data_IF_858437684530
#
_entry.id   IF_858437684530
#
_cell.length_a   1.000
_cell.length_b   1.000
_cell.length_c   1.000
_cell.angle_alpha   90.00
_cell.angle_beta   90.00
_cell.angle_gamma   90.00
#
_symmetry.space_group_name_H-M   'P 1'
#
loop_
_entity.id
_entity.type
_entity.pdbx_description
1 polymer ?
#
# COMPACT_ATOMS: atom_id res chain seq x y z
N UNK A 1 -72.02 21.85 40.35
CA UNK A 1 -71.15 20.77 40.74
C UNK A 1 -71.18 20.01 40.19
N UNK A 2 -70.17 19.18 39.29
CA UNK A 2 -70.34 18.22 38.80
C UNK A 2 -68.31 17.84 37.72
N UNK A 3 -67.87 16.95 38.57
CA UNK A 3 -66.91 16.75 38.03
C UNK A 3 -66.54 15.35 37.15
N UNK A 4 -66.09 15.54 35.84
CA UNK A 4 -65.80 14.41 35.10
C UNK A 4 -64.39 14.48 34.67
N UNK A 5 -64.27 12.88 35.36
CA UNK A 5 -62.82 12.25 35.28
C UNK A 5 -62.97 11.50 33.99
N UNK A 6 -62.21 11.78 32.61
CA UNK A 6 -61.45 10.26 31.85
C UNK A 6 -60.02 10.05 32.30
N UNK A 7 -60.25 8.88 31.87
CA UNK A 7 -59.15 7.69 32.15
C UNK A 7 -57.92 7.96 31.13
N UNK A 8 -56.70 7.36 32.22
CA UNK A 8 -54.91 7.46 31.64
C UNK A 8 -55.33 5.80 29.88
N UNK A 9 -55.59 6.18 28.96
CA UNK A 9 -54.63 5.11 28.36
C UNK A 9 -53.09 4.22 28.40
N UNK A 10 -52.69 3.36 28.19
CA UNK A 10 -51.18 3.08 28.16
C UNK A 10 -50.99 2.81 26.82
N UNK A 11 -49.92 3.19 26.77
CA UNK A 11 -48.83 3.22 25.59
C UNK A 11 -48.38 2.20 25.03
N UNK A 12 -48.87 1.05 24.31
CA UNK A 12 -48.57 -0.29 24.12
C UNK A 12 -47.27 -0.12 23.00
N UNK A 13 -46.42 -0.23 23.21
CA UNK A 13 -44.76 0.21 22.26
C UNK A 13 -44.98 -1.33 21.42
N UNK A 14 -45.38 -1.44 20.29
CA UNK A 14 -45.26 -2.67 20.11
C UNK A 14 -44.22 -3.24 19.57
N UNK A 15 -44.19 -4.54 20.34
CA UNK A 15 -42.53 -5.29 20.66
C UNK A 15 -42.03 -6.07 19.59
N UNK A 16 -43.07 -6.00 18.55
CA UNK A 16 -42.24 -5.89 17.03
C UNK A 16 -41.08 -4.88 16.35
N UNK A 17 -41.52 -3.42 16.81
CA UNK A 17 -40.50 -2.58 16.71
C UNK A 17 -39.12 -3.17 17.19
N UNK A 18 -38.71 -3.54 18.44
CA UNK A 18 -37.92 -3.74 19.38
C UNK A 18 -37.74 -4.91 19.00
N UNK A 19 -38.08 -6.06 18.67
CA UNK A 19 -37.31 -7.18 17.52
C UNK A 19 -36.58 -7.06 16.64
N UNK A 20 -37.20 -5.86 15.85
CA UNK A 20 -36.86 -5.56 14.45
C UNK A 20 -35.15 -5.00 14.45
N UNK A 21 -34.96 -4.23 15.87
CA UNK A 21 -33.95 -3.58 15.72
C UNK A 21 -33.20 -4.73 16.57
N UNK A 22 -33.45 -5.50 16.92
CA UNK A 22 -32.53 -6.49 17.70
C UNK A 22 -31.97 -7.30 16.45
N UNK A 23 -32.76 -7.58 15.58
CA UNK A 23 -32.41 -8.67 13.75
C UNK A 23 -31.37 -7.30 13.23
N UNK A 24 -31.26 -5.91 13.20
CA UNK A 24 -30.25 -5.16 12.85
C UNK A 24 -29.19 -4.95 13.39
N UNK A 25 -29.13 -5.15 14.75
CA UNK A 25 -28.12 -5.34 15.43
C UNK A 25 -27.33 -6.98 15.27
N UNK A 26 -27.49 -7.91 14.73
CA UNK A 26 -27.22 -9.06 14.39
C UNK A 26 -26.43 -9.40 13.15
N UNK A 27 -26.44 -7.93 12.46
CA UNK A 27 -25.94 -8.07 11.31
C UNK A 27 -24.53 -7.75 11.49
N UNK A 28 -23.94 -7.07 12.96
CA UNK A 28 -22.70 -6.67 12.95
C UNK A 28 -21.51 -7.82 12.34
N UNK A 29 -20.92 -7.47 11.45
CA UNK A 29 -19.38 -7.25 11.45
C UNK A 29 -18.82 -8.95 10.67
N UNK A 30 -19.22 -9.21 9.67
CA UNK A 30 -18.12 -9.94 8.57
C UNK A 30 -16.61 -9.20 8.87
N UNK A 31 -15.88 -9.68 9.87
CA UNK A 31 -14.60 -9.29 9.48
C UNK A 31 -13.61 -10.45 8.70
N UNK A 32 -13.50 -9.41 7.38
CA UNK A 32 -12.95 -10.16 6.44
C UNK A 32 -11.84 -9.95 6.60
N UNK A 33 -11.42 -11.61 7.38
CA UNK A 33 -10.21 -12.31 7.59
C UNK A 33 -9.46 -11.88 6.07
N UNK A 34 -8.04 -10.71 6.34
CA UNK A 34 -7.19 -10.62 5.37
C UNK A 34 -6.09 -11.87 5.12
N UNK A 35 -6.37 -12.54 3.45
CA UNK A 35 -5.83 -13.75 3.19
C UNK A 35 -4.09 -13.06 3.49
N UNK A 36 -3.30 -13.73 4.51
CA UNK A 36 -1.95 -13.57 4.16
C UNK A 36 -1.48 -14.90 3.18
N UNK A 37 -1.24 -14.71 2.63
CA UNK A 37 -0.56 -15.96 0.94
C UNK A 37 0.83 -15.75 1.32
N UNK A 38 1.15 -16.46 3.02
CA UNK A 38 2.17 -17.43 3.11
C UNK A 38 2.55 -18.43 2.47
N UNK A 39 4.00 -18.50 2.08
CA UNK A 39 4.32 -18.94 0.75
C UNK A 39 5.15 -19.43 1.98
N UNK A 40 5.74 -20.76 2.74
CA UNK A 40 6.37 -21.86 3.42
C UNK A 40 7.10 -22.24 2.95
N UNK A 41 7.41 -21.92 1.73
CA UNK A 41 9.01 -22.42 0.60
C UNK A 41 10.03 -20.87 0.67
N UNK A 42 9.76 -19.61 1.13
CA UNK A 42 11.26 -19.06 1.01
C UNK A 42 11.81 -19.13 2.17
N UNK A 43 12.64 -19.06 2.44
CA UNK A 43 14.07 -18.75 3.66
C UNK A 43 13.53 -17.81 4.64
N UNK A 44 13.07 -17.77 5.94
CA UNK A 44 13.06 -16.77 6.82
C UNK A 44 14.81 -16.40 7.46
N UNK A 45 15.10 -15.54 6.72
CA UNK A 45 16.15 -15.07 7.53
C UNK A 45 15.48 -13.74 8.71
N UNK A 46 15.84 -13.49 9.15
CA UNK A 46 15.35 -12.46 10.56
C UNK A 46 14.99 -11.06 10.13
N UNK A 47 15.10 -11.27 9.10
CA UNK A 47 14.55 -9.55 8.44
C UNK A 47 13.76 -9.71 7.24
N UNK A 48 13.73 -11.26 6.62
CA UNK A 48 12.96 -11.33 5.30
C UNK A 48 11.54 -12.56 5.42
N UNK A 49 10.69 -11.44 6.36
CA UNK A 49 9.97 -12.51 7.30
C UNK A 49 8.42 -11.74 6.81
N UNK A 50 8.45 -10.10 6.51
CA UNK A 50 7.60 -9.75 6.27
C UNK A 50 6.43 -10.39 5.42
N UNK A 51 4.91 -10.53 5.83
CA UNK A 51 3.90 -11.33 5.16
C UNK A 51 3.53 -10.00 3.79
N UNK A 52 3.30 -10.91 2.68
CA UNK A 52 2.59 -10.57 1.48
C UNK A 52 1.57 -10.28 1.25
N UNK A 53 1.60 -8.47 1.26
CA UNK A 53 0.08 -7.23 1.43
C UNK A 53 -0.23 -6.97 0.08
N UNK A 54 -1.56 -6.56 -0.36
CA UNK A 54 -1.69 -5.79 -1.68
C UNK A 54 -1.59 -4.57 -0.50
N UNK A 55 -1.35 -3.66 -1.99
CA UNK A 55 -0.39 -2.57 -1.29
C UNK A 55 -1.75 -1.64 -2.52
N UNK A 56 -2.50 -0.49 -2.19
CA UNK A 56 -2.84 0.75 -2.69
C UNK A 56 -1.88 1.84 -2.36
N UNK A 57 -1.11 1.92 -4.13
CA UNK A 57 -0.38 3.11 -4.22
C UNK A 57 -1.16 3.91 -4.79
N UNK A 58 -1.54 5.31 -4.10
CA UNK A 58 -2.39 6.49 -4.29
C UNK A 58 -1.54 7.39 -5.12
N UNK A 59 -1.76 7.72 -6.16
CA UNK A 59 -0.42 9.30 -7.10
C UNK A 59 -1.89 10.19 -6.89
N UNK A 60 -0.83 11.31 -6.45
CA UNK A 60 -1.63 12.86 -6.82
C UNK A 60 -0.50 13.42 -7.98
N UNK A 61 -1.36 14.03 -8.40
CA UNK A 61 -0.88 15.40 -9.86
C UNK A 61 -1.23 16.26 -9.41
N UNK A 62 -0.16 17.36 -8.90
CA UNK A 62 -0.49 19.33 -8.20
C UNK A 62 -1.93 18.96 -7.39
N UNK A 63 -1.39 18.33 -6.48
CA UNK A 63 -2.55 17.71 -5.16
C UNK A 63 -4.07 17.15 -5.41
N UNK A 64 -4.16 17.06 -6.84
CA UNK A 64 -5.29 16.27 -7.18
C UNK A 64 -5.22 14.87 -7.29
N UNK A 65 -5.89 14.25 -6.29
CA UNK A 65 -5.87 12.28 -6.49
C UNK A 65 -6.15 12.26 -8.04
N UNK A 66 -5.07 11.24 -8.28
CA UNK A 66 -5.23 10.88 -9.96
C UNK A 66 -5.55 9.09 -9.75
N UNK A 67 -4.79 7.88 -9.68
CA UNK A 67 -5.05 6.70 -9.97
C UNK A 67 -4.52 6.07 -8.39
N UNK A 68 -5.39 4.94 -8.38
CA UNK A 68 -5.02 4.26 -7.07
C UNK A 68 -4.67 3.01 -7.76
N UNK A 69 -3.46 2.52 -8.12
CA UNK A 69 -2.43 1.62 -8.22
C UNK A 69 -2.87 0.25 -7.39
N UNK A 70 -2.93 -0.74 -7.38
CA UNK A 70 -2.88 -1.75 -6.56
C UNK A 70 -0.99 -2.90 -6.82
N UNK A 71 -0.30 -2.78 -5.78
CA UNK A 71 0.65 -3.46 -5.86
C UNK A 71 1.07 -4.91 -4.79
N UNK A 72 2.05 -5.02 -4.72
CA UNK A 72 2.47 -6.52 -3.76
C UNK A 72 3.77 -6.06 -2.82
N UNK A 73 3.94 -5.97 -1.49
CA UNK A 73 4.94 -5.64 -0.73
C UNK A 73 5.49 -7.47 -0.78
N UNK A 74 7.16 -6.56 -0.51
CA UNK A 74 8.28 -7.74 -0.30
C UNK A 74 8.03 -8.39 0.83
N UNK A 75 9.02 -9.49 1.13
CA UNK A 75 9.04 -10.53 2.39
C UNK A 75 10.17 -9.63 2.80
N UNK A 76 10.78 -8.59 2.71
CA UNK A 76 11.84 -7.94 3.18
C UNK A 76 11.75 -6.23 3.33
N UNK A 77 12.48 -5.88 3.89
CA UNK A 77 12.33 -4.07 4.27
C UNK A 77 11.17 -3.88 5.63
N UNK A 78 10.65 -2.42 5.57
CA UNK A 78 10.08 -2.26 6.96
C UNK A 78 8.59 -2.12 6.17
N UNK A 79 7.92 -2.99 7.14
CA UNK A 79 6.38 -3.19 7.39
C UNK A 79 5.92 -1.94 6.52
N UNK A 80 4.35 -1.47 5.66
CA UNK A 80 3.92 -0.60 5.67
C UNK A 80 3.39 0.00 6.56
N UNK A 81 2.76 1.31 6.59
CA UNK A 81 1.76 1.61 7.73
C UNK A 81 0.22 1.09 7.73
N UNK A 82 -0.12 0.58 8.27
CA UNK A 82 -1.53 -0.24 8.11
C UNK A 82 -2.72 1.16 8.08
N UNK A 83 -2.06 2.71 8.26
CA UNK A 83 -3.18 3.54 8.15
C UNK A 83 -2.40 4.40 7.08
N UNK A 84 -3.26 4.82 5.90
CA UNK A 84 -2.79 5.56 5.43
C UNK A 84 -2.58 6.83 6.43
N UNK A 85 -1.60 7.48 6.06
CA UNK A 85 -1.77 8.92 6.82
C UNK A 85 -1.89 9.60 5.26
N UNK A 86 -2.61 9.58 4.98
CA UNK A 86 -3.01 10.68 3.74
C UNK A 86 -2.46 11.94 3.94
N UNK A 87 -1.59 12.29 5.11
CA UNK A 87 -0.44 13.74 4.85
C UNK A 87 0.88 12.88 4.62
N UNK A 88 1.11 11.49 4.44
CA UNK A 88 2.50 11.28 4.12
C UNK A 88 2.77 11.09 2.28
N UNK A 89 2.81 12.08 1.40
CA UNK A 89 3.00 12.10 -0.02
C UNK A 89 4.38 12.53 -0.19
N UNK A 90 5.24 11.50 -0.90
CA UNK A 90 6.46 11.66 -1.19
C UNK A 90 6.34 11.64 -2.39
N UNK A 91 7.60 12.23 -2.93
CA UNK A 91 8.03 12.52 -4.50
C UNK A 91 7.93 11.46 -4.91
N UNK A 92 7.77 10.71 -5.76
CA UNK A 92 7.67 9.69 -7.05
C UNK A 92 9.44 9.89 -8.13
N UNK A 93 10.23 9.32 -8.17
CA UNK A 93 11.75 9.37 -9.08
C UNK A 93 12.00 8.34 -9.22
N UNK A 94 12.04 8.46 -10.70
CA UNK A 94 13.31 7.12 -11.05
C UNK A 94 14.49 7.29 -10.83
N UNK A 95 15.22 6.23 -10.37
CA UNK A 95 16.53 6.41 -10.48
C UNK A 95 16.95 5.61 -11.53
N UNK A 96 18.20 6.45 -11.78
CA UNK A 96 19.23 6.65 -12.92
C UNK A 96 20.59 5.60 -12.88
N UNK A 97 20.64 4.88 -13.56
CA UNK A 97 19.89 3.54 -14.06
C UNK A 97 18.97 3.14 -13.59
N UNK A 98 17.53 3.45 -14.22
CA UNK A 98 16.19 2.68 -13.58
C UNK A 98 16.54 1.32 -13.32
N UNK A 99 17.26 0.68 -13.90
CA UNK A 99 17.01 -0.98 -13.07
C UNK A 99 17.46 -1.04 -11.82
N UNK A 100 18.14 0.32 -10.90
CA UNK A 100 18.42 0.67 -9.70
C UNK A 100 19.60 -0.83 -9.00
N UNK A 101 20.46 -1.58 -9.96
CA UNK A 101 21.36 -2.43 -10.30
C UNK A 101 22.90 -1.60 -9.89
N UNK A 102 22.82 -0.18 -9.45
CA UNK A 102 24.22 0.33 -9.49
C UNK A 102 23.78 1.90 -8.85
N UNK A 103 24.82 2.54 -8.07
CA UNK A 103 24.78 3.62 -7.38
C UNK A 103 23.77 4.73 -8.22
N UNK A 104 22.79 5.54 -7.69
CA UNK A 104 21.64 6.14 -8.75
C UNK A 104 22.41 7.43 -8.51
N UNK A 105 22.31 8.39 -9.72
CA UNK A 105 22.28 9.29 -9.94
C UNK A 105 21.36 10.49 -9.69
N UNK A 106 20.09 9.74 -9.74
CA UNK A 106 19.29 10.46 -9.22
C UNK A 106 19.04 11.39 -7.65
N UNK A 107 18.50 12.28 -7.52
CA UNK A 107 18.24 12.83 -5.77
C UNK A 107 17.36 11.66 -5.49
N UNK A 108 17.30 10.85 -4.43
CA UNK A 108 16.64 9.87 -3.89
C UNK A 108 16.00 10.38 -2.58
N UNK A 109 16.63 11.11 -1.76
CA UNK A 109 16.54 11.41 -0.58
C UNK A 109 14.70 12.10 -0.31
N UNK A 110 14.72 11.32 1.09
CA UNK A 110 13.08 11.28 0.29
C UNK A 110 11.93 11.13 0.10
N UNK A 111 12.51 10.53 -1.26
CA UNK A 111 11.51 10.14 -2.43
C UNK A 111 11.03 8.87 -2.30
N UNK A 112 10.21 8.56 -3.07
CA UNK A 112 10.03 6.68 -3.74
C UNK A 112 10.75 7.14 -4.68
N UNK A 113 11.67 6.12 -4.32
CA UNK A 113 12.36 5.54 -5.66
C UNK A 113 11.54 4.46 -7.09
N UNK A 114 11.91 4.68 -8.29
CA UNK A 114 11.05 3.85 -9.06
C UNK A 114 11.90 3.15 -9.43
N UNK A 115 12.33 1.77 -9.83
CA UNK A 115 13.00 0.83 -10.41
C UNK A 115 12.67 0.10 -11.57
N UNK A 116 12.78 -0.65 -12.29
CA UNK A 116 12.38 -1.68 -12.91
C UNK A 116 12.84 -2.98 -12.70
N UNK A 117 12.05 -4.07 -12.90
CA UNK A 117 12.49 -5.59 -12.56
C UNK A 117 13.47 -5.99 -13.76
N UNK A 118 14.43 -6.66 -13.27
CA UNK A 118 15.19 -7.68 -14.15
C UNK A 118 16.87 -7.07 -13.71
N UNK A 119 17.86 -8.16 -14.45
CA UNK A 119 18.86 -7.53 -13.89
C UNK A 119 19.79 -7.78 -12.55
N UNK A 120 18.96 -7.48 -11.76
CA UNK A 120 20.26 -7.75 -10.50
C UNK A 120 18.44 -8.20 -9.64
N UNK A 121 18.65 -9.12 -8.37
CA UNK A 121 17.91 -9.27 -6.91
C UNK A 121 17.03 -7.94 -6.25
N UNK A 122 16.01 -8.36 -6.10
CA UNK A 122 15.18 -7.32 -5.80
C UNK A 122 16.05 -6.47 -4.08
N UNK A 123 16.51 -7.47 -3.37
CA UNK A 123 17.19 -6.72 -2.32
C UNK A 123 18.47 -5.92 -2.79
N UNK A 124 19.18 -6.22 -3.74
CA UNK A 124 20.04 -4.79 -4.36
C UNK A 124 19.52 -3.52 -4.35
N UNK A 125 18.64 -3.94 -5.15
CA UNK A 125 17.64 -2.38 -5.61
C UNK A 125 17.44 -1.87 -4.78
N UNK A 126 16.91 -2.76 -3.59
CA UNK A 126 16.48 -1.56 -2.22
C UNK A 126 17.43 -1.19 -1.62
N UNK A 127 18.64 -2.15 -1.49
CA UNK A 127 20.19 -1.93 -0.68
C UNK A 127 20.26 -0.10 -1.46
N UNK A 128 20.61 -0.10 -3.00
CA UNK A 128 20.60 1.11 -3.57
C UNK A 128 19.76 2.37 -3.72
N UNK A 129 18.28 2.05 -3.52
CA UNK A 129 17.59 2.91 -3.44
C UNK A 129 17.81 3.45 -1.89
N UNK A 130 17.72 3.10 -0.79
CA UNK A 130 17.99 2.81 0.62
C UNK A 130 19.42 3.70 0.67
N UNK A 131 20.78 3.41 0.34
CA UNK A 131 21.76 4.54 0.21
C UNK A 131 21.69 5.65 -0.07
N UNK A 132 21.07 6.02 -1.83
CA UNK A 132 20.68 7.03 -1.80
C UNK A 132 19.53 8.06 -1.02
N UNK A 133 18.96 7.04 -0.19
CA UNK A 133 18.54 8.27 1.03
C UNK A 133 16.70 7.99 0.46
N UNK A 134 16.18 7.00 -0.01
CA UNK A 134 14.94 7.14 -0.63
C UNK A 134 14.43 6.75 1.12
N UNK A 135 13.10 6.80 0.37
CA UNK A 135 12.14 6.43 2.08
C UNK A 135 11.00 5.11 1.33
N UNK A 136 11.11 4.94 0.42
CA UNK A 136 10.63 3.19 -0.16
C UNK A 136 10.75 3.18 -1.21
N UNK A 137 10.74 1.83 -2.18
CA UNK A 137 11.30 1.44 -3.08
C UNK A 137 9.96 0.89 -4.12
N UNK A 138 9.98 1.15 -5.45
CA UNK A 138 8.58 0.46 -5.65
C UNK A 138 9.32 0.11 -7.33
N UNK A 139 8.71 -1.64 -7.44
CA UNK A 139 9.48 -1.94 -8.57
C UNK A 139 8.29 -2.30 -9.52
N UNK A 140 8.83 -1.84 -11.02
CA UNK A 140 7.98 -1.54 -12.08
C UNK A 140 7.69 -2.89 -12.64
N UNK A 141 6.91 -4.15 -12.68
CA UNK A 141 7.16 -5.39 -13.29
C UNK A 141 7.43 -5.28 -14.65
N UNK A 142 7.85 -6.43 -15.02
CA UNK A 142 8.02 -6.65 -16.99
C UNK A 142 6.49 -7.35 -17.31
N UNK A 143 5.61 -7.86 -16.60
CA UNK A 143 4.55 -8.44 -16.53
C UNK A 143 3.27 -7.95 -16.09
N UNK A 144 2.18 -8.14 -16.59
CA UNK A 144 1.10 -7.92 -15.43
C UNK A 144 0.98 -9.09 -13.89
N UNK A 145 1.27 -10.05 -13.63
CA UNK A 145 1.45 -10.51 -12.44
C UNK A 145 1.89 -9.98 -11.31
N UNK A 146 1.47 -10.03 -10.31
CA UNK A 146 2.75 -9.58 -9.50
C UNK A 146 3.03 -10.69 -8.47
N UNK A 147 4.65 -10.24 -8.67
CA UNK A 147 5.40 -11.30 -8.45
C UNK A 147 5.79 -11.56 -6.62
N UNK A 148 5.97 -12.29 -6.16
CA UNK A 148 6.53 -12.32 -4.59
C UNK A 148 8.00 -11.98 -4.81
N UNK A 149 8.51 -10.95 -4.04
CA UNK A 149 9.51 -10.37 -3.74
C UNK A 149 10.35 -11.17 -2.44
N UNK A 150 11.00 -12.43 -2.77
CA UNK A 150 11.71 -13.16 -1.48
C UNK A 150 13.06 -12.75 -1.67
N UNK A 151 13.64 -12.59 -0.85
CA UNK A 151 15.14 -12.95 -0.02
C UNK A 151 15.62 -14.30 -1.12
N UNK A 152 16.82 -14.12 -1.55
CA UNK A 152 18.10 -15.27 -1.41
C UNK A 152 18.65 -16.06 -0.89
N UNK A 153 19.09 -17.09 -1.14
CA UNK A 153 20.33 -17.66 0.09
C UNK A 153 21.43 -16.88 0.56
N UNK A 154 21.88 -16.02 -0.39
CA UNK A 154 23.19 -15.05 -0.26
C UNK A 154 22.78 -14.29 0.99
N UNK A 155 21.27 -13.64 1.34
CA UNK A 155 20.72 -12.67 1.68
C UNK A 155 21.10 -12.78 3.29
N UNK A 156 21.84 -13.09 4.14
CA UNK A 156 21.95 -13.80 5.22
C UNK A 156 21.91 -12.82 6.02
N UNK A 157 22.22 -11.60 6.06
CA UNK A 157 21.87 -10.24 7.34
C UNK A 157 21.31 -8.75 6.47
N UNK A 158 20.29 -8.99 5.83
CA UNK A 158 19.73 -8.10 5.15
C UNK A 158 19.31 -6.90 5.86
N UNK A 159 20.09 -6.00 5.47
CA UNK A 159 19.74 -4.43 6.65
C UNK A 159 18.99 -3.22 5.80
N UNK A 160 17.69 -3.89 5.40
CA UNK A 160 16.73 -2.61 4.25
C UNK A 160 15.29 -2.52 5.66
N UNK A 161 16.15 -1.01 5.40
CA UNK A 161 14.68 -0.31 6.44
C UNK A 161 14.07 0.35 5.66
N UNK A 162 13.54 0.41 4.43
CA UNK A 162 12.60 0.91 4.14
C UNK A 162 11.58 -0.27 3.08
N UNK A 163 10.15 0.27 2.75
CA UNK A 163 8.88 -0.65 2.35
C UNK A 163 9.11 -0.67 0.88
N UNK A 164 9.12 -1.95 0.36
CA UNK A 164 9.19 -2.09 -1.14
C UNK A 164 7.85 -3.02 -1.80
N UNK A 165 7.44 -2.09 -3.02
CA UNK A 165 6.17 -2.83 -3.33
C UNK A 165 6.36 -2.74 -4.75
N UNK A 166 5.89 -4.33 -5.22
CA UNK A 166 5.91 -4.25 -7.04
C UNK A 166 4.92 -3.39 -7.10
N UNK A 167 4.35 -3.32 -8.39
CA UNK A 167 3.78 -2.91 -9.32
C UNK A 167 3.58 -3.76 -10.36
N UNK A 168 2.30 -4.55 -11.01
CA UNK A 168 2.14 -4.61 -12.25
C UNK A 168 2.66 -3.98 -13.71
N UNK A 169 2.83 -4.53 -14.63
CA UNK A 169 3.47 -3.43 -15.70
C UNK A 169 2.33 -2.40 -16.48
N UNK A 170 1.46 -2.39 -16.22
CA UNK A 170 0.43 -1.57 -16.85
C UNK A 170 0.30 -0.41 -15.77
N UNK A 171 0.26 -0.99 -14.46
CA UNK A 171 -0.02 0.25 -13.40
C UNK A 171 1.94 0.81 -13.15
N UNK A 172 2.69 0.32 -13.43
CA UNK A 172 3.68 1.07 -13.75
C UNK A 172 3.90 1.91 -15.20
N UNK A 173 3.51 1.57 -16.39
CA UNK A 173 3.30 2.26 -17.14
C UNK A 173 2.41 3.76 -17.00
N UNK A 174 1.34 2.97 -16.10
CA UNK A 174 0.36 4.23 -15.86
C UNK A 174 1.02 5.33 -15.65
N UNK A 175 1.68 4.89 -14.08
CA UNK A 175 2.45 6.04 -13.33
C UNK A 175 3.95 6.94 -13.98
N UNK A 176 4.44 6.11 -14.81
CA UNK A 176 5.93 6.55 -16.00
C UNK A 176 4.48 7.44 -17.12
N UNK A 177 3.68 7.43 -16.77
CA UNK A 177 2.72 8.32 -18.57
C UNK A 177 2.83 9.57 -17.77
N UNK A 178 2.48 9.47 -16.46
CA UNK A 178 1.97 10.52 -15.30
C UNK A 178 3.19 11.06 -15.02
N UNK A 179 4.45 10.69 -14.46
CA UNK A 179 5.57 11.19 -14.65
C UNK A 179 5.78 12.02 -15.75
N UNK A 180 5.74 11.50 -16.58
CA UNK A 180 6.61 12.57 -18.14
C UNK A 180 5.22 13.16 -18.66
N UNK A 181 4.04 13.30 -18.76
CA UNK A 181 3.00 13.92 -18.93
C UNK A 181 3.44 15.41 -17.90
N UNK A 182 3.78 15.34 -16.37
CA UNK A 182 4.08 16.56 -15.85
C UNK A 182 5.17 17.33 -15.69
N UNK A 183 5.92 16.48 -17.10
CA UNK A 183 7.89 16.90 -16.74
C UNK A 183 7.45 18.35 -17.90
N UNK A 184 6.21 18.39 -18.24
CA UNK A 184 6.04 19.48 -19.62
C UNK A 184 5.93 20.91 -18.81
N UNK A 185 5.21 20.57 -17.36
CA UNK A 185 5.72 21.80 -16.50
C UNK A 185 5.66 21.88 -14.80
N UNK A 186 6.40 21.81 -13.79
CA UNK A 186 6.09 21.87 -12.92
C UNK A 186 5.56 20.56 -11.62
N UNK A 187 5.11 19.42 -12.30
CA UNK A 187 4.28 18.60 -11.46
C UNK A 187 4.97 17.80 -10.98
N UNK A 188 4.91 18.01 -9.27
CA UNK A 188 5.11 17.44 -8.26
C UNK A 188 4.14 16.21 -8.26
N UNK A 189 4.69 14.59 -8.39
CA UNK A 189 4.03 13.47 -8.37
C UNK A 189 4.16 12.98 -6.89
N UNK A 190 2.97 12.82 -5.92
CA UNK A 190 3.61 12.19 -4.88
C UNK A 190 2.61 10.62 -5.27
N UNK A 191 3.26 10.15 -4.03
CA UNK A 191 2.86 8.68 -3.86
C UNK A 191 2.65 8.27 -2.27
N UNK A 192 1.47 7.39 -1.98
CA UNK A 192 1.46 6.90 -0.76
C UNK A 192 0.96 5.80 -0.51
N UNK A 193 1.36 5.02 0.58
CA UNK A 193 0.94 3.38 0.14
C UNK A 193 -0.10 2.93 1.71
N UNK A 194 -0.93 2.22 1.12
CA UNK A 194 -2.12 2.09 1.96
C UNK A 194 -2.27 0.36 2.07
N UNK A 195 -1.76 -0.42 3.30
CA UNK A 195 -2.39 -2.03 2.89
C UNK A 195 -3.78 -2.37 2.96
N UNK A 196 -4.19 -3.24 2.45
CA UNK A 196 -5.72 -3.27 1.69
C UNK A 196 -6.63 -4.05 2.91
#
# INVERSE_FOLDING_TARGET
>A
MAFSSSPATPSIIPLLSLLFLIFLFRISSVFADDVSLDDDSAPKSGNCNNPFELVKVKSWVNDAEDEILVGLSARFGTLLPSQAEDDLKLPAVYMNPINGCSSSSSKLSGSIALSTRGECDFTIKAEIAQAGGAAALLVINDKEDLYKMVCSEKDTALNISIPVVMLPKSSGDALSKLITDGKSGESLYLCSFKVH
#
